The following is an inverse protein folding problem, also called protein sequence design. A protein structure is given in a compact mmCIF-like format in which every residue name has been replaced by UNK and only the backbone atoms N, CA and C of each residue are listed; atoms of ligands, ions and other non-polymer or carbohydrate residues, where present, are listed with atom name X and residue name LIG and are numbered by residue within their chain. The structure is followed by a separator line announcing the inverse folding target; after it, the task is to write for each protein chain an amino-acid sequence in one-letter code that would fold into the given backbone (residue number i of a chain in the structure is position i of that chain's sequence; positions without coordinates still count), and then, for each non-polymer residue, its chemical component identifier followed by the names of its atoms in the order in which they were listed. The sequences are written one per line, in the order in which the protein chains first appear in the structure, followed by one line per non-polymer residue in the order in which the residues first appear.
data_IF_442508915863
#
_entry.id   IF_442508915863
#
_cell.length_a   1.000
_cell.length_b   1.000
_cell.length_c   1.000
_cell.angle_alpha   90.00
_cell.angle_beta   90.00
_cell.angle_gamma   90.00
#
_symmetry.space_group_name_H-M   'P 1'
#
loop_
_entity.id
_entity.type
_entity.pdbx_description
1 polymer ?
#
# COMPACT_ATOMS: atom_id res chain seq x y z
N UNK A 1 -23.75 13.40 -26.32
CA UNK A 1 -23.01 13.81 -26.72
C UNK A 1 -22.60 15.03 -25.06
N UNK A 2 -21.97 14.40 -24.36
CA UNK A 2 -21.65 15.27 -23.56
C UNK A 2 -20.17 15.41 -22.98
N UNK A 3 -19.03 16.21 -23.82
CA UNK A 3 -17.75 16.25 -23.41
C UNK A 3 -17.63 16.49 -21.98
N UNK A 4 -17.00 15.64 -21.09
CA UNK A 4 -16.45 15.61 -19.72
C UNK A 4 -14.69 16.55 -20.34
N UNK A 5 -14.67 17.00 -20.76
CA UNK A 5 -13.24 17.72 -20.75
C UNK A 5 -12.85 18.19 -19.34
N UNK A 6 -11.99 16.52 -18.24
CA UNK A 6 -11.33 17.16 -17.40
C UNK A 6 -10.46 18.01 -17.64
N UNK A 7 -9.91 19.32 -17.42
CA UNK A 7 -8.80 19.76 -17.43
C UNK A 7 -7.89 19.78 -16.63
N UNK A 8 -7.06 18.78 -17.31
CA UNK A 8 -5.25 18.58 -16.39
C UNK A 8 -4.61 19.14 -16.74
N UNK A 9 -4.68 20.76 -15.89
CA UNK A 9 -3.75 21.54 -16.01
C UNK A 9 -3.52 22.33 -14.67
N UNK A 10 -2.27 21.35 -14.47
CA UNK A 10 -0.87 21.94 -13.29
C UNK A 10 -0.31 21.08 -12.65
N UNK A 11 1.22 21.20 -13.88
CA UNK A 11 2.14 20.15 -12.56
C UNK A 11 2.67 20.73 -11.69
N UNK A 12 2.45 20.11 -11.06
CA UNK A 12 2.96 20.34 -9.26
C UNK A 12 4.03 19.58 -9.48
N UNK A 13 5.57 20.07 -10.02
CA UNK A 13 6.67 19.38 -8.95
C UNK A 13 7.09 19.39 -7.77
N UNK A 14 6.58 18.32 -7.51
CA UNK A 14 6.64 17.78 -6.17
C UNK A 14 8.12 17.22 -6.46
N UNK A 15 9.53 18.09 -5.79
CA UNK A 15 10.65 17.15 -6.14
C UNK A 15 11.01 16.38 -5.24
N UNK A 16 10.78 14.95 -5.49
CA UNK A 16 11.08 13.72 -4.29
C UNK A 16 12.58 13.75 -3.98
N UNK A 17 12.81 13.77 -2.74
CA UNK A 17 13.92 13.39 -1.89
C UNK A 17 14.34 12.49 -2.25
N UNK A 18 15.43 12.82 -2.78
CA UNK A 18 16.91 11.63 -3.22
C UNK A 18 16.63 10.27 -2.31
N UNK A 19 17.00 9.42 -3.00
CA UNK A 19 17.35 7.73 -2.63
C UNK A 19 18.75 8.04 -1.41
N UNK A 20 18.22 7.79 -0.52
CA UNK A 20 19.20 7.51 0.62
C UNK A 20 20.43 6.57 0.49
N UNK A 21 21.43 6.71 -0.32
CA UNK A 21 22.10 5.37 -0.16
C UNK A 21 23.00 4.89 1.39
N UNK A 22 22.99 5.30 2.23
CA UNK A 22 23.73 4.71 3.26
C UNK A 22 22.89 5.45 4.94
N UNK A 23 22.09 4.73 5.34
CA UNK A 23 22.07 4.22 6.17
C UNK A 23 22.85 2.83 6.97
N UNK A 24 23.72 2.86 7.97
CA UNK A 24 24.58 1.91 8.30
C UNK A 24 23.34 0.71 8.62
N UNK A 25 24.30 -0.79 8.55
CA UNK A 25 23.66 -1.93 8.82
C UNK A 25 23.37 -1.65 10.43
N UNK A 26 21.94 -1.71 11.47
CA UNK A 26 21.74 -2.10 12.04
C UNK A 26 21.20 -3.43 12.44
N UNK A 27 22.00 -4.17 13.67
CA UNK A 27 21.03 -5.73 14.05
C UNK A 27 19.77 -5.43 13.82
N UNK A 28 18.77 -6.44 12.48
CA UNK A 28 17.92 -6.80 12.77
C UNK A 28 16.64 -6.98 14.12
N UNK A 29 15.49 -6.51 14.23
CA UNK A 29 14.63 -6.39 15.40
C UNK A 29 14.69 -7.80 15.60
N UNK A 30 14.41 -8.08 16.96
CA UNK A 30 14.06 -9.34 17.43
C UNK A 30 12.25 -9.84 17.18
N UNK A 31 11.95 -8.82 17.46
CA UNK A 31 10.40 -9.12 16.67
C UNK A 31 9.72 -8.35 14.81
N UNK A 32 9.33 -8.89 14.30
CA UNK A 32 8.96 -8.21 13.41
C UNK A 32 7.34 -8.09 13.19
N UNK A 33 7.41 -6.74 12.54
CA UNK A 33 6.19 -5.96 12.39
C UNK A 33 5.49 -6.77 11.21
N UNK A 34 6.10 -6.93 10.00
CA UNK A 34 5.80 -7.55 8.51
C UNK A 34 5.41 -8.85 8.66
N UNK A 35 3.89 -8.92 8.35
CA UNK A 35 3.22 -9.78 7.97
C UNK A 35 3.85 -11.05 7.32
N UNK A 36 4.55 -10.46 5.96
CA UNK A 36 5.11 -11.26 4.91
C UNK A 36 6.54 -12.32 5.93
N UNK A 37 7.31 -11.55 6.55
CA UNK A 37 7.99 -12.01 7.43
C UNK A 37 7.63 -12.75 8.27
N UNK A 38 6.84 -12.57 9.02
CA UNK A 38 6.76 -13.46 10.32
C UNK A 38 5.94 -14.51 9.97
N UNK A 39 5.11 -15.09 8.30
CA UNK A 39 4.85 -16.03 8.02
C UNK A 39 5.81 -16.96 7.53
N UNK A 40 6.92 -16.89 7.36
CA UNK A 40 8.43 -17.32 6.92
C UNK A 40 8.68 -18.65 7.83
N UNK A 41 9.02 -19.76 7.20
CA UNK A 41 9.40 -20.54 8.69
C UNK A 41 10.80 -20.11 9.01
N UNK A 42 11.18 -20.20 10.15
CA UNK A 42 12.28 -19.83 11.04
C UNK A 42 13.79 -19.89 10.44
N UNK A 43 13.89 -20.59 9.42
CA UNK A 43 15.59 -21.07 8.14
C UNK A 43 15.27 -20.03 7.16
N UNK A 44 13.74 -19.74 6.47
CA UNK A 44 14.07 -19.07 5.40
C UNK A 44 13.93 -17.33 5.57
N UNK A 45 13.11 -16.97 7.10
CA UNK A 45 12.72 -16.01 7.71
C UNK A 45 14.33 -15.88 7.93
N UNK A 46 15.11 -16.20 8.88
CA UNK A 46 16.22 -16.01 9.44
C UNK A 46 17.14 -15.63 8.10
N UNK A 47 17.68 -16.19 7.04
CA UNK A 47 18.44 -16.16 5.57
C UNK A 47 17.88 -15.18 5.21
N UNK A 48 16.18 -14.81 4.86
CA UNK A 48 15.97 -13.31 4.49
C UNK A 48 16.10 -12.20 5.22
N UNK A 49 16.02 -12.34 6.73
CA UNK A 49 16.29 -10.98 7.14
C UNK A 49 17.77 -11.28 7.73
N UNK A 50 18.82 -11.41 7.57
CA UNK A 50 20.63 -11.50 7.45
C UNK A 50 20.27 -10.79 6.70
N UNK A 51 19.86 -10.79 5.14
CA UNK A 51 20.02 -10.10 3.84
C UNK A 51 19.86 -8.79 4.20
N UNK A 52 19.02 -8.47 4.76
CA UNK A 52 18.47 -7.05 5.34
C UNK A 52 18.95 -5.90 6.12
N UNK A 53 18.54 -4.74 5.76
CA UNK A 53 19.11 -3.73 6.78
C UNK A 53 17.77 -3.24 7.18
N UNK A 54 18.26 -2.23 8.28
CA UNK A 54 16.94 -1.65 9.25
C UNK A 54 17.21 -0.28 8.50
N UNK A 55 16.14 0.28 8.23
CA UNK A 55 15.87 1.48 7.55
C UNK A 55 14.93 2.69 8.15
N UNK A 56 14.97 3.79 8.31
CA UNK A 56 13.75 4.80 8.62
C UNK A 56 13.39 4.91 7.21
N UNK A 57 11.86 4.91 6.97
CA UNK A 57 11.34 5.52 6.34
C UNK A 57 10.87 7.02 6.34
N UNK A 58 11.59 8.33 5.77
CA UNK A 58 11.16 9.56 5.23
C UNK A 58 10.30 10.19 5.06
N UNK A 59 9.16 10.80 5.37
CA UNK A 59 7.96 11.37 5.01
C UNK A 59 8.58 11.95 3.30
N UNK A 60 7.73 11.48 2.27
CA UNK A 60 7.98 12.12 0.83
C UNK A 60 9.13 11.23 0.24
N UNK A 61 9.64 10.69 1.23
CA UNK A 61 11.00 9.36 0.63
C UNK A 61 10.08 8.73 -0.83
N UNK A 62 11.22 8.68 -1.74
CA UNK A 62 10.57 7.69 -2.66
C UNK A 62 11.41 6.57 -2.35
N UNK A 63 10.90 5.00 -2.57
CA UNK A 63 11.25 4.39 -2.53
C UNK A 63 11.02 3.22 -4.09
N UNK A 64 10.27 3.70 -4.99
CA UNK A 64 10.66 3.20 -6.34
C UNK A 64 9.87 4.05 -7.27
N UNK A 65 11.11 4.63 -7.70
CA UNK A 65 10.44 5.51 -8.99
C UNK A 65 10.48 4.85 -10.15
N UNK A 66 9.34 5.81 -11.28
CA UNK A 66 9.00 5.03 -12.29
C UNK A 66 9.98 4.88 -13.26
N UNK A 67 9.91 4.15 -13.79
CA UNK A 67 11.09 3.64 -15.13
C UNK A 67 12.46 3.74 -14.86
N UNK A 68 12.98 3.54 -13.97
CA UNK A 68 13.91 4.03 -13.24
C UNK A 68 14.48 1.81 -12.64
N UNK A 69 15.53 1.69 -12.58
CA UNK A 69 15.86 0.63 -12.13
C UNK A 69 15.63 0.50 -10.91
N UNK A 70 15.06 -0.83 -10.13
CA UNK A 70 14.53 -1.03 -8.22
C UNK A 70 16.44 -1.37 -8.48
N UNK A 71 16.54 -0.84 -7.00
CA UNK A 71 17.94 -0.81 -6.54
C UNK A 71 17.65 -2.25 -4.96
N UNK A 72 16.11 -1.55 -4.81
CA UNK A 72 16.42 -2.07 -3.22
C UNK A 72 14.46 -2.85 -3.40
N UNK A 73 14.35 -3.96 -2.73
CA UNK A 73 12.83 -4.13 -2.37
C UNK A 73 12.69 -3.82 -0.73
N UNK A 74 11.45 -3.62 -0.50
CA UNK A 74 11.10 -3.19 1.52
C UNK A 74 9.87 -4.26 1.73
N UNK A 75 10.33 -4.63 2.54
CA UNK A 75 9.13 -4.81 3.57
C UNK A 75 9.04 -4.31 5.07
N UNK A 76 7.99 -3.22 4.82
CA UNK A 76 7.79 -2.24 5.67
C UNK A 76 7.21 -2.89 7.39
N UNK A 77 7.88 -2.11 7.97
CA UNK A 77 7.44 -2.63 9.56
C UNK A 77 6.50 -1.66 10.16
N UNK A 78 6.89 -0.47 10.01
CA UNK A 78 5.88 0.78 10.20
C UNK A 78 5.88 1.75 9.48
N UNK A 79 4.79 2.92 9.47
CA UNK A 79 3.99 3.44 8.82
C UNK A 79 3.50 2.97 7.22
N UNK A 80 3.52 3.91 6.39
CA UNK A 80 2.30 3.61 5.27
C UNK A 80 3.19 4.16 3.73
N UNK A 81 3.35 3.60 2.58
CA UNK A 81 3.71 4.26 1.01
C UNK A 81 2.43 4.06 0.26
N UNK A 82 2.45 4.39 -0.63
CA UNK A 82 1.51 4.65 -1.61
C UNK A 82 2.19 4.44 -2.78
N UNK A 83 1.78 3.48 -3.35
CA UNK A 83 2.04 2.75 -4.99
C UNK A 83 0.61 3.24 -6.04
N UNK A 84 1.53 4.45 -6.75
CA UNK A 84 0.81 5.14 -7.65
C UNK A 84 1.22 5.18 -9.14
N UNK A 85 -0.02 4.70 -9.80
CA UNK A 85 -0.21 4.97 -11.47
C UNK A 85 -0.35 6.38 -12.23
N UNK A 86 0.07 6.24 -13.09
CA UNK A 86 0.00 7.96 -13.81
C UNK A 86 -0.59 7.39 -15.31
N UNK A 87 -1.90 7.90 -16.04
CA UNK A 87 -2.87 8.03 -16.62
C UNK A 87 -2.55 9.44 -17.56
N UNK A 88 -1.55 8.77 -18.80
CA UNK A 88 -0.82 10.25 -19.57
C UNK A 88 -0.53 11.47 -18.68
N UNK A 89 -0.76 12.37 -18.95
CA UNK A 89 -0.64 13.78 -18.50
C UNK A 89 -1.31 13.65 -16.77
N UNK A 90 -1.86 13.34 -16.48
CA UNK A 90 -2.66 12.88 -15.46
C UNK A 90 -1.85 13.17 -13.72
N UNK A 91 -2.52 13.84 -13.19
CA UNK A 91 -2.18 13.44 -11.11
C UNK A 91 -2.17 11.88 -11.58
N UNK A 92 -1.30 11.52 -10.77
CA UNK A 92 -1.15 9.95 -9.88
C UNK A 92 -2.11 10.06 -9.18
N UNK A 93 -2.63 8.64 -9.67
CA UNK A 93 -3.84 7.87 -8.68
C UNK A 93 -2.96 6.75 -7.41
N UNK A 94 -3.64 6.83 -6.69
CA UNK A 94 -2.92 5.75 -5.94
C UNK A 94 -3.77 4.08 -6.05
N UNK A 95 -3.07 3.07 -6.44
CA UNK A 95 -3.03 1.47 -7.07
C UNK A 95 -3.12 0.62 -5.49
N UNK A 96 -2.27 1.25 -4.62
CA UNK A 96 -2.57 0.10 -3.52
C UNK A 96 -1.47 1.50 -2.08
N UNK A 97 -2.04 1.68 -1.21
CA UNK A 97 -1.82 1.76 -0.19
C UNK A 97 -0.61 0.36 0.54
N UNK A 98 0.77 0.96 0.91
CA UNK A 98 1.56 -0.54 1.46
C UNK A 98 2.06 0.20 2.58
N UNK A 99 1.87 -0.93 3.92
CA UNK A 99 1.98 -1.06 4.80
C UNK A 99 2.48 -2.12 5.37
N UNK A 100 2.69 -2.65 7.08
CA UNK A 100 3.59 -3.94 7.36
C UNK A 100 3.04 -5.02 7.00
N UNK A 101 2.02 -5.20 6.51
CA UNK A 101 1.68 -6.42 6.03
C UNK A 101 1.48 -6.64 4.48
N UNK A 102 3.02 -5.48 3.58
CA UNK A 102 2.86 -5.87 2.55
C UNK A 102 4.24 -5.78 1.98
N UNK A 103 4.78 -6.09 1.13
CA UNK A 103 6.35 -5.42 0.39
C UNK A 103 6.09 -4.72 -1.10
N UNK A 104 7.55 -3.83 -0.67
CA UNK A 104 7.54 -2.94 -2.08
C UNK A 104 8.49 -3.84 -3.28
N UNK A 105 8.52 -3.70 -4.27
CA UNK A 105 9.77 -4.52 -5.17
C UNK A 105 9.04 -5.83 -5.82
N UNK A 106 7.39 -6.01 -6.16
CA UNK A 106 6.91 -7.10 -6.88
C UNK A 106 7.48 -7.13 -8.50
N UNK A 107 8.08 -6.17 -9.22
CA UNK A 107 8.52 -6.43 -10.31
C UNK A 107 10.24 -7.64 -10.59
N UNK A 108 10.29 -6.99 -9.31
CA UNK A 108 11.88 -8.34 -9.32
C UNK A 108 11.46 -9.82 -9.01
N UNK A 109 10.43 -10.02 -8.18
CA UNK A 109 9.68 -11.23 -8.30
C UNK A 109 9.37 -11.88 -9.60
N UNK A 110 9.01 -10.84 -10.33
CA UNK A 110 8.33 -11.71 -11.69
C UNK A 110 9.45 -11.45 -12.70
N UNK A 111 10.75 -11.26 -12.55
CA UNK A 111 11.71 -10.88 -13.18
C UNK A 111 12.29 -9.66 -14.19
N UNK A 112 11.11 -8.60 -13.36
CA UNK A 112 11.31 -7.16 -13.86
C UNK A 112 12.31 -6.53 -13.13
N UNK A 113 13.08 -5.57 -13.79
CA UNK A 113 14.16 -4.73 -12.69
C UNK A 113 13.54 -3.47 -12.80
N UNK A 114 12.47 -2.99 -13.81
CA UNK A 114 11.66 -1.60 -13.81
C UNK A 114 10.23 -1.77 -13.41
N UNK A 115 9.67 -1.02 -13.24
CA UNK A 115 8.18 -0.21 -13.21
C UNK A 115 7.48 0.66 -13.58
N UNK A 116 6.84 0.62 -13.99
CA UNK A 116 5.89 2.15 -14.51
C UNK A 116 5.20 2.62 -13.58
N UNK A 117 5.11 2.16 -12.10
CA UNK A 117 4.67 2.95 -10.85
C UNK A 117 5.53 3.39 -10.22
N UNK A 118 5.86 4.52 -9.58
CA UNK A 118 6.01 5.26 -8.06
C UNK A 118 5.42 4.92 -7.27
N UNK A 119 6.42 4.47 -6.05
CA UNK A 119 5.82 4.13 -4.54
C UNK A 119 6.91 5.41 -3.34
N UNK A 120 6.24 6.23 -3.40
CA UNK A 120 6.52 7.11 -2.15
C UNK A 120 5.94 6.70 -0.66
N UNK A 121 6.72 7.49 0.49
CA UNK A 121 6.36 7.28 1.44
C UNK A 121 5.62 8.51 1.97
N UNK A 122 4.38 8.09 2.34
CA UNK A 122 3.27 9.06 2.56
C UNK A 122 2.96 9.14 4.58
N UNK A 123 3.18 7.95 5.39
CA UNK A 123 3.65 7.79 6.91
C UNK A 123 4.99 7.74 6.76
N UNK A 124 5.38 8.24 7.60
CA UNK A 124 7.17 7.82 8.15
C UNK A 124 7.09 6.79 8.78
N UNK A 125 8.05 5.69 9.09
CA UNK A 125 8.09 4.92 9.55
C UNK A 125 9.17 4.33 9.54
N UNK A 126 9.36 2.58 9.47
CA UNK A 126 10.43 1.71 9.38
C UNK A 126 10.14 0.53 8.74
N UNK A 127 11.50 0.19 7.71
CA UNK A 127 11.31 -1.24 7.09
C UNK A 127 12.89 -1.99 6.63
N UNK A 128 12.22 -3.20 6.93
CA UNK A 128 13.75 -4.21 6.60
C UNK A 128 13.84 -4.01 4.51
N UNK A 129 14.58 -3.49 4.22
CA UNK A 129 15.21 -2.99 3.29
C UNK A 129 16.37 -4.57 2.24
N UNK A 130 16.05 -5.11 1.69
CA UNK A 130 17.20 -5.78 0.28
C UNK A 130 17.61 -5.44 -0.59
N UNK A 131 18.78 -5.49 -1.39
CA UNK A 131 18.97 -5.20 -2.06
C UNK A 131 18.88 -6.36 -3.57
N UNK A 132 18.26 -5.99 -4.61
CA UNK A 132 17.13 -5.96 -5.61
C UNK A 132 18.09 -7.52 -6.23
N UNK A 133 19.39 -7.68 -6.26
CA UNK A 133 20.24 -8.69 -6.74
C UNK A 133 19.85 -9.88 -5.41
N UNK A 134 20.29 -9.43 -4.30
CA UNK A 134 20.04 -10.47 -2.89
C UNK A 134 18.54 -10.94 -2.79
N UNK A 135 18.05 -10.09 -2.99
CA UNK A 135 16.21 -10.74 -3.28
C UNK A 135 15.94 -11.82 -4.25
N UNK A 136 16.64 -11.45 -5.57
CA UNK A 136 16.84 -11.89 -6.71
C UNK A 136 17.24 -14.02 -6.27
N UNK A 137 18.37 -13.65 -5.85
CA UNK A 137 19.28 -14.74 -5.13
C UNK A 137 18.46 -15.68 -3.86
N UNK A 138 17.72 -15.24 -3.04
CA UNK A 138 16.76 -15.75 -2.05
C UNK A 138 15.31 -16.40 -2.67
N UNK A 139 15.14 -16.02 -3.70
CA UNK A 139 13.90 -16.00 -4.66
C UNK A 139 14.38 -17.68 -5.17
N UNK A 140 15.16 -17.33 -6.10
CA UNK A 140 15.55 -18.32 -6.79
C UNK A 140 16.33 -19.69 -5.45
N UNK A 141 17.19 -19.78 -4.55
CA UNK A 141 17.44 -20.62 -3.63
C UNK A 141 16.30 -20.90 -2.53
N UNK A 142 15.42 -20.26 -2.06
CA UNK A 142 14.45 -20.43 -1.23
C UNK A 142 12.95 -20.69 -1.70
N UNK A 143 12.53 -21.83 -1.60
CA UNK A 143 11.12 -22.04 -1.92
C UNK A 143 10.08 -21.34 -1.37
N UNK A 144 10.77 -21.07 0.15
CA UNK A 144 9.41 -20.81 1.18
C UNK A 144 9.29 -19.31 1.26
N UNK A 145 10.58 -18.63 0.62
CA UNK A 145 10.32 -17.30 -0.08
C UNK A 145 9.58 -17.12 -1.05
N UNK A 146 9.91 -17.84 -2.33
CA UNK A 146 9.54 -18.00 -3.39
C UNK A 146 7.90 -17.84 -3.60
N UNK A 147 7.67 -18.96 -2.98
CA UNK A 147 5.60 -19.06 -2.65
C UNK A 147 5.23 -18.17 -1.87
N UNK A 148 5.92 -17.51 -0.91
CA UNK A 148 5.19 -16.68 -0.16
C UNK A 148 4.63 -15.40 -1.24
N UNK A 149 6.11 -14.87 -1.50
CA UNK A 149 6.06 -13.68 -2.63
C UNK A 149 5.10 -13.58 -3.64
N UNK A 150 4.99 -15.00 -4.35
CA UNK A 150 3.98 -15.14 -5.38
C UNK A 150 2.50 -15.29 -4.99
N UNK A 151 2.39 -15.41 -3.88
CA UNK A 151 1.25 -15.86 -3.08
C UNK A 151 0.65 -13.88 -2.64
N UNK A 152 1.80 -13.48 -2.82
CA UNK A 152 1.14 -11.97 -2.44
C UNK A 152 1.01 -10.74 -3.69
N UNK A 153 1.71 -11.50 -4.32
CA UNK A 153 2.09 -11.33 -5.93
C UNK A 153 0.08 -11.46 -6.27
N UNK A 154 -0.42 -12.53 -6.16
CA UNK A 154 -1.72 -13.27 -6.57
C UNK A 154 -2.63 -12.27 -5.71
N UNK A 155 -2.43 -11.58 -4.38
CA UNK A 155 -2.90 -10.84 -3.32
C UNK A 155 -3.85 -9.56 -3.98
N UNK A 156 -2.33 -9.14 -4.79
CA UNK A 156 -2.07 -7.72 -5.05
C UNK A 156 -2.80 -7.74 -6.88
N UNK A 157 -2.81 -8.90 -7.44
CA UNK A 157 -3.42 -8.94 -9.09
C UNK A 157 -5.29 -8.97 -8.43
N UNK A 158 -5.07 -9.70 -7.80
CA UNK A 158 -6.79 -9.62 -6.73
C UNK A 158 -7.67 -8.08 -6.70
N UNK A 159 -6.64 -7.52 -5.28
CA UNK A 159 -6.62 -6.13 -5.19
C UNK A 159 -6.92 -4.93 -6.32
N UNK A 160 -5.95 -4.82 -7.11
CA UNK A 160 -6.04 -4.20 -8.14
C UNK A 160 -7.54 -4.47 -9.43
N UNK A 161 -7.93 -5.65 -9.37
CA UNK A 161 -8.95 -5.99 -10.28
C UNK A 161 -10.14 -5.23 -9.49
N UNK A 162 -10.20 -5.76 -8.25
CA UNK A 162 -11.18 -5.53 -7.51
C UNK A 162 -11.05 -3.62 -7.02
N UNK A 163 -10.03 -3.41 -7.01
CA UNK A 163 -10.51 -1.73 -7.33
C UNK A 163 -10.97 -1.27 -8.91
N UNK A 164 -10.19 -1.53 -9.68
CA UNK A 164 -11.20 -1.44 -11.19
C UNK A 164 -12.37 -1.33 -11.45
N UNK A 165 -13.08 -2.66 -10.69
CA UNK A 165 -14.30 -2.41 -10.45
C UNK A 165 -15.10 -1.43 -9.63
N UNK A 166 -14.54 -1.77 -8.61
CA UNK A 166 -14.81 -0.52 -7.47
C UNK A 166 -15.11 0.41 -7.40
N UNK A 167 -13.78 1.20 -8.35
CA UNK A 167 -13.89 2.36 -9.52
C UNK A 167 -14.86 3.15 -10.54
N UNK A 168 -15.73 1.86 -10.80
CA UNK A 168 -16.40 2.29 -11.97
C UNK A 168 -17.86 1.94 -11.75
N UNK A 169 -17.99 1.02 -10.23
CA UNK A 169 -19.40 0.93 -10.18
C UNK A 169 -19.93 1.65 -8.77
N UNK A 170 -19.04 1.91 -7.47
CA UNK A 170 -19.49 2.84 -6.59
C UNK A 170 -19.10 3.54 -6.18
N UNK A 171 -19.82 4.42 -5.49
CA UNK A 171 -20.47 5.78 -4.91
C UNK A 171 -18.68 6.35 -4.28
N UNK A 172 -18.93 7.58 -4.47
CA UNK A 172 -17.48 8.16 -3.86
C UNK A 172 -17.49 8.11 -1.94
N UNK A 173 -18.70 8.02 -1.53
CA UNK A 173 -18.64 7.89 -0.41
C UNK A 173 -18.46 6.17 0.35
N UNK A 174 -18.82 5.13 -0.89
CA UNK A 174 -18.55 3.62 -0.64
C UNK A 174 -16.70 3.58 -0.80
N UNK A 175 -16.38 4.22 -1.85
CA UNK A 175 -15.19 4.22 -2.44
C UNK A 175 -14.03 4.83 -1.47
N UNK A 176 -14.12 5.81 -0.52
CA UNK A 176 -13.69 6.86 0.57
C UNK A 176 -13.88 5.93 1.67
N UNK A 177 -15.09 5.11 2.58
CA UNK A 177 -14.81 4.55 3.30
C UNK A 177 -14.35 2.91 3.43
N UNK A 178 -14.14 2.44 1.79
CA UNK A 178 -13.27 0.97 1.88
C UNK A 178 -11.70 1.94 1.78
N UNK A 179 -11.26 2.93 1.75
CA UNK A 179 -10.08 3.23 1.58
C UNK A 179 -9.20 3.41 3.00
N UNK A 180 -10.89 3.86 4.01
CA UNK A 180 -10.17 4.37 5.20
C UNK A 180 -9.81 3.40 5.80
N UNK A 181 -10.82 2.20 5.81
CA UNK A 181 -11.10 0.75 6.28
C UNK A 181 -9.34 -0.36 5.52
N UNK A 182 -9.28 0.30 4.96
CA UNK A 182 -7.42 -0.33 4.47
C UNK A 182 -6.54 0.75 4.91
N UNK A 183 -6.18 1.74 4.91
CA UNK A 183 -5.07 2.13 5.72
C UNK A 183 -5.27 2.29 7.25
N UNK A 184 -6.69 2.22 7.82
CA UNK A 184 -6.48 1.79 8.98
C UNK A 184 -5.80 0.62 9.38
N UNK A 185 -6.10 -0.55 8.96
CA UNK A 185 -5.28 -1.66 8.62
C UNK A 185 -4.35 -2.07 8.23
N UNK A 186 -3.64 -1.32 7.04
CA UNK A 186 -2.60 -1.39 6.91
C UNK A 186 -1.00 0.06 7.98
N UNK A 187 -2.02 0.38 8.80
CA UNK A 187 -1.40 1.20 9.44
C UNK A 187 -1.37 0.88 10.84
N UNK A 188 -1.81 -0.29 11.17
CA UNK A 188 -2.59 -0.80 12.59
C UNK A 188 -2.95 0.62 13.76
N UNK A 189 -3.67 1.16 13.41
CA UNK A 189 -3.88 2.51 13.99
C UNK A 189 -5.54 3.33 13.69
N UNK A 190 -5.83 3.49 14.38
CA UNK A 190 -7.36 3.84 14.48
C UNK A 190 -7.31 5.83 14.07
N UNK A 191 -5.94 6.42 14.04
CA UNK A 191 -5.26 7.41 14.05
C UNK A 191 -5.04 7.35 12.61
N UNK A 192 -4.96 8.21 11.54
CA UNK A 192 -4.73 7.89 10.00
C UNK A 192 -3.91 9.52 9.72
N UNK A 193 -2.97 10.12 9.40
CA UNK A 193 -2.23 10.93 9.24
C UNK A 193 -1.99 11.29 8.41
N UNK A 194 -3.53 11.26 7.36
CA UNK A 194 -3.77 11.74 5.66
C UNK A 194 -4.33 13.12 5.77
N UNK A 195 -3.98 13.81 4.96
CA UNK A 195 -4.95 15.13 4.37
C UNK A 195 -6.15 14.69 3.46
N UNK A 196 -7.04 15.47 3.12
CA UNK A 196 -8.02 15.44 2.27
C UNK A 196 -7.44 15.72 0.68
N UNK A 197 -5.85 16.46 0.90
CA UNK A 197 -5.40 16.43 -0.35
C UNK A 197 -5.03 14.88 -0.80
N UNK A 198 -4.10 13.98 0.23
CA UNK A 198 -3.78 12.79 0.13
C UNK A 198 -4.86 11.62 -0.74
N UNK A 199 -6.50 11.70 -0.39
CA UNK A 199 -7.26 11.30 -0.19
C UNK A 199 -7.92 11.52 -1.22
N UNK A 200 -7.83 12.80 -1.99
CA UNK A 200 -8.41 13.39 -3.06
C UNK A 200 -7.59 12.51 -4.28
N UNK A 201 -6.12 12.74 -4.26
CA UNK A 201 -5.21 12.13 -5.32
C UNK A 201 -5.51 10.27 -5.26
N UNK A 202 -5.71 9.83 -3.59
CA UNK A 202 -5.14 8.41 -4.01
C UNK A 202 -6.72 7.93 -4.51
N UNK A 203 -7.86 8.65 -4.55
CA UNK A 203 -8.81 8.41 -4.90
C UNK A 203 -9.38 8.93 -6.19
N UNK A 204 -8.65 9.19 -7.28
CA UNK A 204 -8.66 10.15 -8.19
C UNK A 204 -10.06 11.23 -8.88
N UNK A 205 -10.04 12.38 -7.78
CA UNK A 205 -11.38 12.97 -7.70
C UNK A 205 -10.80 14.43 -6.85
N UNK A 206 -12.10 15.48 -6.86
CA UNK A 206 -11.67 16.29 -6.61
C UNK A 206 -11.79 16.74 -5.16
N UNK A 207 -11.08 17.38 -4.46
CA UNK A 207 -10.80 17.95 -3.22
C UNK A 207 -12.09 18.16 -2.45
N UNK A 208 -12.82 18.66 -3.26
CA UNK A 208 -13.94 19.56 -2.86
C UNK A 208 -15.20 18.13 -1.97
N UNK A 209 -15.62 16.66 -3.54
CA UNK A 209 -15.89 15.86 -3.54
C UNK A 209 -15.27 14.77 -1.66
N UNK A 210 -14.10 14.95 -1.23
CA UNK A 210 -13.58 14.16 -0.37
C UNK A 210 -14.09 15.24 0.88
N UNK A 211 -13.87 16.92 0.99
CA UNK A 211 -14.45 17.80 2.17
C UNK A 211 -15.95 17.16 2.88
N UNK A 212 -16.67 17.11 1.06
CA UNK A 212 -17.94 17.22 1.32
C UNK A 212 -18.02 15.60 2.10
N UNK A 213 -18.02 14.83 1.54
CA UNK A 213 -18.05 13.22 1.98
C UNK A 213 -17.78 12.70 3.80
N UNK A 214 -15.87 14.04 3.89
CA UNK A 214 -16.02 13.81 5.38
C UNK A 214 -16.79 14.29 6.06
N UNK A 215 -17.37 15.08 5.91
CA UNK A 215 -18.27 16.32 6.54
C UNK A 215 -19.41 15.21 6.90
N UNK A 216 -19.89 14.77 6.22
CA UNK A 216 -21.47 14.12 6.20
C UNK A 216 -21.00 12.92 7.31
N UNK A 217 -19.50 12.39 6.74
CA UNK A 217 -19.19 10.42 8.26
C UNK A 217 -18.95 11.44 8.73
N UNK A 218 -18.11 13.11 9.60
CA UNK A 218 -18.64 13.56 10.70
C UNK A 218 -19.46 13.83 11.80
N UNK A 219 -20.26 14.11 10.83
CA UNK A 219 -21.20 14.70 10.92
C UNK A 219 -22.43 13.24 11.49
N UNK A 220 -22.11 12.47 10.97
CA UNK A 220 -22.75 11.05 11.76
C UNK A 220 -22.04 10.45 12.68
N UNK A 221 -20.68 11.06 13.55
CA UNK A 221 -20.35 10.47 14.42
C UNK A 221 -19.48 9.29 14.28
N UNK A 222 -18.93 8.87 12.79
CA UNK A 222 -18.23 7.92 12.24
C UNK A 222 -17.08 8.33 12.31
N UNK A 223 -16.06 9.44 11.96
CA UNK A 223 -14.96 9.56 11.50
C UNK A 223 -14.84 10.91 12.80
N UNK A 224 -13.45 11.57 13.28
CA UNK A 224 -13.45 12.69 13.65
C UNK A 224 -12.13 13.40 12.97
N UNK A 225 -12.35 14.54 12.49
CA UNK A 225 -11.24 15.53 11.99
C UNK A 225 -10.77 16.26 12.46
N UNK A 226 -9.49 15.89 12.40
CA UNK A 226 -8.27 16.77 13.14
C UNK A 226 -7.32 17.56 12.17
N UNK A 227 -6.33 18.44 12.58
CA UNK A 227 -5.03 18.91 11.70
C UNK A 227 -4.41 18.01 11.09
N UNK A 228 -4.52 17.83 9.86
CA UNK A 228 -3.68 16.44 9.03
C UNK A 228 -4.49 14.74 8.97
N UNK A 229 -5.04 14.55 9.83
CA UNK A 229 -5.23 13.74 11.07
C UNK A 229 -6.88 13.27 11.18
N UNK A 230 -6.72 11.85 10.74
CA UNK A 230 -8.56 11.17 10.77
C UNK A 230 -8.36 10.48 12.20
N UNK A 231 -9.62 10.44 12.47
CA UNK A 231 -9.49 9.35 13.70
C UNK A 231 -11.04 8.69 13.41
N UNK A 232 -11.03 7.55 13.26
CA UNK A 232 -11.56 6.34 12.98
C UNK A 232 -12.71 5.96 14.37
N UNK A 233 -13.89 6.99 14.57
CA UNK A 233 -14.84 6.28 15.84
C UNK A 233 -15.59 5.01 15.76
N UNK A 234 -16.22 5.04 14.77
CA UNK A 234 -17.12 3.81 14.35
C UNK A 234 -16.65 2.86 13.11
N UNK A 235 -15.68 2.01 13.41
CA UNK A 235 -15.38 1.05 12.15
C UNK A 235 -16.35 0.40 11.51
N UNK A 236 -17.28 0.04 12.54
CA UNK A 236 -18.69 -0.77 12.07
C UNK A 236 -19.58 -0.05 11.13
N UNK A 237 -20.05 1.09 11.58
CA UNK A 237 -20.74 1.82 10.75
C UNK A 237 -19.96 2.16 9.49
N UNK A 238 -18.72 2.27 9.62
CA UNK A 238 -18.31 2.60 8.20
C UNK A 238 -17.94 1.64 7.32
N UNK A 239 -18.20 0.42 7.71
CA UNK A 239 -17.79 -1.02 7.06
C UNK A 239 -19.05 -1.02 6.83
N UNK A 240 -20.12 -0.51 7.11
CA UNK A 240 -21.84 -1.00 6.46
C UNK A 240 -21.85 0.03 5.61
N UNK A 241 -21.02 1.47 5.55
CA UNK A 241 -21.44 2.55 4.48
C UNK A 241 -19.93 2.17 3.19
N UNK A 242 -19.06 1.24 3.43
CA UNK A 242 -17.92 0.38 2.33
C UNK A 242 -19.38 -0.42 1.87
N UNK A 243 -18.44 -0.60 0.09
CA UNK A 243 -18.50 -1.49 -0.21
C UNK A 243 -18.53 -3.05 -0.28
N UNK A 244 -18.42 -3.73 -0.36
CA UNK A 244 -18.25 -5.73 -0.33
C UNK A 244 -16.67 -5.45 -1.25
N UNK A 245 -16.14 -4.46 -1.91
CA UNK A 245 -14.46 -4.59 -1.98
C UNK A 245 -13.93 -4.32 -1.10
N UNK A 246 -13.89 -3.96 -0.06
CA UNK A 246 -13.35 -3.95 1.35
C UNK A 246 -13.02 -5.71 1.75
N UNK A 247 -14.01 -6.44 2.13
CA UNK A 247 -13.71 -7.58 2.46
C UNK A 247 -13.05 -8.36 1.51
N UNK A 248 -13.69 -8.09 0.33
CA UNK A 248 -12.63 -8.91 -0.97
C UNK A 248 -11.29 -8.72 -0.80
N UNK A 249 -10.79 -7.89 -0.73
CA UNK A 249 -9.48 -7.05 -0.67
C UNK A 249 -8.71 -7.60 0.67
N UNK A 250 -9.07 -7.59 1.62
CA UNK A 250 -8.57 -8.23 2.89
C UNK A 250 -8.67 -9.97 3.07
N UNK A 251 -9.61 -9.96 2.25
CA UNK A 251 -9.87 -12.07 2.13
C UNK A 251 -8.50 -12.33 1.46
N UNK A 252 -8.58 -11.87 0.79
CA UNK A 252 -7.63 -12.32 -0.35
C UNK A 252 -6.05 -12.09 -0.15
N UNK A 253 -5.51 -10.75 0.46
CA UNK A 253 -4.43 -10.55 1.46
C UNK A 253 -4.33 -11.70 2.77
N UNK A 254 -5.46 -11.88 3.21
CA UNK A 254 -5.18 -12.89 4.45
C UNK A 254 -5.12 -14.26 3.94
N UNK A 255 -5.57 -14.90 3.04
CA UNK A 255 -5.79 -16.15 2.50
C UNK A 255 -4.45 -16.48 1.59
N UNK A 256 -4.04 -15.35 0.91
CA UNK A 256 -2.40 -15.35 0.63
C UNK A 256 -1.17 -15.68 1.38
N UNK A 257 -1.53 -15.59 2.13
CA UNK A 257 -0.35 -15.41 3.46
C UNK A 257 -0.88 -17.17 4.42
N UNK A 258 -2.21 -17.57 3.96
CA UNK A 258 -2.41 -18.36 4.58
C UNK A 258 -1.68 -20.17 3.80
N UNK A 259 -0.75 -20.49 4.23
CA UNK A 259 -0.02 -21.54 4.00
C UNK A 259 -1.30 -23.05 3.84
N UNK A 260 -1.89 -23.39 4.62
CA UNK A 260 -2.64 -24.48 4.99
C UNK A 260 -4.16 -24.36 4.04
N UNK A 261 -4.80 -23.31 3.74
CA UNK A 261 -5.48 -23.27 2.91
C UNK A 261 -5.21 -22.75 1.60
N UNK A 262 -5.04 -22.53 0.63
CA UNK A 262 -4.75 -21.78 -0.39
C UNK A 262 -6.36 -21.56 -1.23
N UNK A 263 -7.42 -22.27 -1.01
CA UNK A 263 -8.51 -21.97 -1.66
C UNK A 263 -9.54 -21.91 -0.74
N UNK A 264 -9.24 -21.16 0.39
CA UNK A 264 -10.48 -20.61 1.14
C UNK A 264 -11.63 -19.62 0.07
N UNK A 265 -12.77 -20.52 -0.57
CA UNK A 265 -13.48 -19.32 -1.01
C UNK A 265 -13.51 -18.12 -0.57
N UNK A 266 -13.11 -16.75 -1.27
CA UNK A 266 -13.58 -15.67 -1.11
C UNK A 266 -15.26 -15.63 -1.15
N UNK A 267 -15.83 -16.15 -0.47
CA UNK A 267 -17.18 -16.12 -1.12
C UNK A 267 -18.08 -15.10 0.28
N UNK A 268 -18.78 -14.55 -0.26
CA UNK A 268 -19.80 -14.02 0.19
C UNK A 268 -19.47 -12.35 1.23
#
# INVERSE_FOLDING_TARGET
MLRNEIACTRSFSLRPLPLDPAQGRKEPPRHFANDLIRRLPDPSRSLLVGRCDDVRLKPRQMLQERNLPLRYAYFPEQGAASLTATAGNCLPVEIQTVGAKDFIGIPLILGMRVSPHRCMVQVPGRALRIEAEALIELIKSDVEIEKLLLRYVQATLIHSSQLAACNSRHSLQQRLARWLLIAEDKLSSHEIPLTHRCMAQALGVRRAGITTTMGDLEARGIIKQGRAQIELLDKARLEELSCNCHRVILTAHKNSLDATNPWRAINA
#
